data_IF_599011464938
#
_entry.id   IF_599011464938
#
_cell.length_a   1.000
_cell.length_b   1.000
_cell.length_c   1.000
_cell.angle_alpha   90.00
_cell.angle_beta   90.00
_cell.angle_gamma   90.00
#
_symmetry.space_group_name_H-M   'P 1'
#
loop_
_entity.id
_entity.type
_entity.pdbx_description
1 polymer ?
#
# COMPACT_ATOMS: atom_id res chain seq x y z
N UNK A 1 1.43 19.17 15.13
CA UNK A 1 0.94 18.12 14.03
C UNK A 1 0.46 17.25 14.92
N UNK A 2 -0.67 17.06 14.38
CA UNK A 2 -1.40 15.56 14.90
C UNK A 2 -0.43 14.82 14.01
N UNK A 3 -0.10 13.86 15.31
CA UNK A 3 0.47 12.27 14.86
C UNK A 3 -0.47 11.28 15.09
N UNK A 4 -0.31 10.03 13.68
CA UNK A 4 -1.67 9.26 14.04
C UNK A 4 -0.81 8.21 15.71
N UNK A 5 -2.27 7.73 16.32
CA UNK A 5 -1.46 7.02 16.88
C UNK A 5 -2.54 5.62 16.34
N UNK A 6 -1.42 4.59 16.06
CA UNK A 6 -2.08 3.46 15.39
C UNK A 6 -2.50 2.47 16.47
N UNK A 7 -1.79 2.32 17.81
CA UNK A 7 -1.79 1.53 18.72
C UNK A 7 -3.66 1.55 19.19
N UNK A 8 -4.26 2.77 19.46
CA UNK A 8 -5.35 2.93 19.83
C UNK A 8 -6.46 2.45 18.45
N UNK A 9 -5.48 2.20 17.75
CA UNK A 9 -6.83 1.85 16.35
C UNK A 9 -8.19 3.15 15.97
N UNK A 10 -8.81 2.46 14.47
CA UNK A 10 -9.62 3.64 14.09
C UNK A 10 -10.70 4.33 15.29
N UNK A 11 -10.84 5.57 15.81
CA UNK A 11 -11.30 6.13 16.51
C UNK A 11 -12.74 6.97 15.66
N UNK A 12 -14.01 5.95 15.50
CA UNK A 12 -15.64 6.02 15.51
C UNK A 12 -15.31 7.50 16.03
N UNK A 13 -15.53 8.47 15.51
CA UNK A 13 -16.12 9.91 16.05
C UNK A 13 -15.40 10.61 16.23
N UNK A 14 -13.79 10.02 16.36
CA UNK A 14 -12.65 11.64 16.16
C UNK A 14 -13.16 12.85 15.01
N UNK A 15 -12.64 13.59 15.10
CA UNK A 15 -12.95 14.85 14.32
C UNK A 15 -11.89 14.35 12.80
N UNK A 16 -12.64 14.64 11.75
CA UNK A 16 -11.87 14.52 10.42
C UNK A 16 -10.78 14.73 10.24
N UNK A 17 -10.10 15.77 10.52
CA UNK A 17 -8.01 15.72 10.34
C UNK A 17 -7.54 14.48 11.17
N UNK A 18 -8.08 14.20 12.12
CA UNK A 18 -7.37 13.21 13.01
C UNK A 18 -7.73 11.68 12.16
N UNK A 19 -8.72 11.66 11.92
CA UNK A 19 -9.41 10.36 10.62
C UNK A 19 -8.44 9.96 9.92
N UNK A 20 -8.51 11.22 9.18
CA UNK A 20 -7.47 11.48 7.50
C UNK A 20 -5.70 11.15 8.17
N UNK A 21 -5.56 11.22 8.74
CA UNK A 21 -4.19 11.57 9.44
C UNK A 21 -3.90 10.22 9.89
N UNK A 22 -4.84 9.19 10.51
CA UNK A 22 -4.91 7.79 11.26
C UNK A 22 -4.55 7.03 9.88
N UNK A 23 -5.76 6.97 9.09
CA UNK A 23 -5.90 6.58 7.10
C UNK A 23 -4.86 6.82 6.51
N UNK A 24 -3.86 7.47 6.39
CA UNK A 24 -2.87 7.90 5.95
C UNK A 24 -1.65 7.23 6.32
N UNK A 25 -1.70 7.15 7.83
CA UNK A 25 -0.42 6.35 8.65
C UNK A 25 -0.92 4.77 8.31
N UNK A 26 -2.13 4.40 8.26
CA UNK A 26 -2.53 3.02 7.66
C UNK A 26 -2.04 2.68 6.41
N UNK A 27 -2.32 3.52 5.45
CA UNK A 27 -2.14 2.91 4.04
C UNK A 27 -0.18 2.67 4.01
N UNK A 28 0.79 4.01 4.82
CA UNK A 28 1.65 3.96 4.29
C UNK A 28 2.19 2.12 5.07
N UNK A 29 1.18 1.67 6.10
CA UNK A 29 1.73 0.78 6.50
C UNK A 29 1.23 -0.44 5.30
N UNK A 30 -0.05 -0.40 4.98
CA UNK A 30 0.25 -1.45 3.81
C UNK A 30 0.73 -1.18 3.07
N UNK A 31 1.10 0.33 2.21
CA UNK A 31 2.03 0.47 1.10
C UNK A 31 3.15 -0.18 1.20
N UNK A 32 4.39 -0.35 2.73
CA UNK A 32 4.98 -1.04 3.07
C UNK A 32 5.08 -2.58 2.67
N UNK A 33 4.44 -2.68 3.19
CA UNK A 33 3.93 -3.90 3.30
C UNK A 33 3.75 -4.69 1.61
N UNK A 34 3.26 -4.16 0.91
CA UNK A 34 2.56 -4.08 -0.07
C UNK A 34 3.68 -4.09 -1.06
N UNK A 35 4.86 -3.39 -1.29
CA UNK A 35 6.27 -2.77 -1.79
C UNK A 35 6.86 -4.49 -1.48
N UNK A 36 7.19 -4.70 -0.41
CA UNK A 36 7.88 -5.88 0.16
C UNK A 36 7.10 -7.51 -0.07
N UNK A 37 5.96 -7.12 -0.30
CA UNK A 37 5.14 -8.63 -0.71
C UNK A 37 5.62 -8.42 -2.86
N UNK A 38 5.53 -7.22 -3.14
CA UNK A 38 6.11 -7.13 -4.97
C UNK A 38 7.11 -7.65 -5.22
N UNK A 39 8.56 -6.63 -3.97
CA UNK A 39 9.56 -7.25 -4.18
C UNK A 39 10.62 -8.24 -3.67
N UNK A 40 10.25 -8.92 -2.42
CA UNK A 40 10.26 -10.17 -2.23
C UNK A 40 9.88 -11.51 -2.85
N UNK A 41 8.25 -11.48 -3.43
CA UNK A 41 7.77 -12.78 -3.76
C UNK A 41 7.63 -12.66 -5.10
N UNK A 42 7.10 -11.40 -5.90
CA UNK A 42 6.27 -12.02 -6.84
C UNK A 42 7.70 -11.18 -8.10
N UNK A 43 8.80 -10.07 -7.87
CA UNK A 43 9.41 -10.40 -8.85
C UNK A 43 10.60 -10.95 -9.05
N UNK A 44 10.84 -12.20 -8.20
CA UNK A 44 11.55 -13.29 -8.45
C UNK A 44 10.92 -13.85 -9.35
N UNK A 45 9.49 -14.54 -8.66
CA UNK A 45 8.91 -15.42 -10.08
C UNK A 45 8.63 -14.72 -11.68
N UNK A 46 8.32 -13.17 -11.39
CA UNK A 46 8.04 -12.50 -12.75
C UNK A 46 9.49 -12.59 -13.46
N UNK A 47 10.39 -12.81 -13.18
CA UNK A 47 11.61 -12.52 -13.91
C UNK A 47 12.39 -14.06 -14.17
N UNK A 48 11.61 -15.19 -13.71
CA UNK A 48 11.83 -16.73 -13.99
C UNK A 48 10.71 -16.46 -15.06
N UNK A 49 9.52 -16.37 -15.53
CA UNK A 49 8.53 -16.71 -16.87
C UNK A 49 8.04 -14.91 -17.46
N UNK A 50 8.77 -14.53 -17.82
CA UNK A 50 8.74 -13.20 -18.58
C UNK A 50 7.53 -13.55 -19.43
N UNK A 51 7.72 -14.33 -19.95
CA UNK A 51 7.27 -14.61 -21.40
C UNK A 51 5.21 -15.23 -20.99
N UNK A 52 5.11 -15.33 -19.38
CA UNK A 52 3.80 -15.51 -19.19
C UNK A 52 2.74 -14.64 -19.09
N UNK A 53 1.77 -14.63 -19.83
CA UNK A 53 0.86 -13.73 -19.76
C UNK A 53 0.16 -13.51 -18.30
N UNK A 54 -0.74 -14.38 -17.35
CA UNK A 54 -0.70 -14.20 -16.24
C UNK A 54 0.06 -13.53 -15.52
N UNK A 55 1.51 -13.70 -15.43
CA UNK A 55 2.60 -12.66 -14.88
C UNK A 55 2.22 -11.44 -15.10
N UNK A 56 2.46 -10.92 -16.40
CA UNK A 56 2.18 -9.72 -16.90
C UNK A 56 1.39 -8.95 -16.37
N UNK A 57 0.07 -9.95 -16.03
CA UNK A 57 -1.21 -9.08 -15.77
C UNK A 57 -1.06 -8.83 -14.62
N UNK A 58 -0.87 -9.88 -13.52
CA UNK A 58 -0.68 -9.34 -11.98
C UNK A 58 0.09 -8.56 -11.80
N UNK A 59 1.49 -8.60 -12.09
CA UNK A 59 2.59 -7.30 -12.04
C UNK A 59 2.12 -6.09 -12.85
N UNK A 60 1.20 -5.69 -13.45
CA UNK A 60 0.59 -4.74 -13.86
C UNK A 60 -0.31 -4.01 -12.93
N UNK A 61 -1.26 -5.19 -12.44
CA UNK A 61 -2.48 -4.83 -11.36
C UNK A 61 -1.44 -4.48 -10.31
N UNK A 62 -0.49 -5.24 -9.92
CA UNK A 62 0.24 -5.05 -8.01
C UNK A 62 0.93 -3.35 -8.27
N UNK A 63 1.24 -3.22 -9.88
CA UNK A 63 2.19 -1.85 -9.74
C UNK A 63 1.02 -0.88 -9.92
N UNK A 64 -0.07 -0.86 -10.40
CA UNK A 64 -1.16 -0.16 -10.14
C UNK A 64 -1.77 0.43 -8.65
N UNK A 65 -2.08 -0.78 -7.86
CA UNK A 65 -2.27 -0.32 -6.61
C UNK A 65 -1.08 0.13 -5.73
N UNK A 66 0.31 -0.41 -5.88
CA UNK A 66 0.81 0.28 -5.44
C UNK A 66 0.83 2.42 -5.86
N UNK A 67 0.54 2.09 -7.14
CA UNK A 67 0.36 4.08 -7.33
C UNK A 67 -0.58 4.57 -6.59
N UNK A 68 -1.71 3.90 -6.70
CA UNK A 68 -2.82 4.23 -6.48
C UNK A 68 -2.62 4.89 -4.43
N UNK A 69 -1.81 4.00 -3.46
CA UNK A 69 -1.64 4.13 -2.09
C UNK A 69 -0.40 4.89 -1.88
N UNK A 70 0.39 4.95 -3.07
CA UNK A 70 2.01 6.08 -3.29
C UNK A 70 0.92 7.55 -3.27
N UNK A 71 0.01 7.69 -3.71
CA UNK A 71 -0.79 8.81 -4.22
C UNK A 71 -1.32 9.26 -3.16
N UNK A 72 -1.89 8.17 -2.00
CA UNK A 72 -3.23 8.88 -1.21
C UNK A 72 -1.95 9.04 -0.13
N UNK A 73 -1.12 8.51 0.12
CA UNK A 73 -0.22 9.00 1.08
C UNK A 73 1.08 9.41 1.02
N UNK A 74 1.49 9.90 -0.12
CA UNK A 74 1.92 11.17 -0.75
C UNK A 74 1.59 12.52 -0.87
N UNK A 75 -0.04 12.88 -0.71
CA UNK A 75 -0.85 13.86 -1.11
C UNK A 75 -1.35 15.09 0.13
#
# INVERSE_FOLDING_TARGET
MATADLANGYQLGADQAALEVYERAVLAEKLTAFRRFITGTIAPHAAAHLGDKWIRHIVAQLNSIESTLDLITSS
#
